data_IF_895584198772
#
_entry.id   IF_895584198772
#
_cell.length_a   1.000
_cell.length_b   1.000
_cell.length_c   1.000
_cell.angle_alpha   90.00
_cell.angle_beta   90.00
_cell.angle_gamma   90.00
#
_symmetry.space_group_name_H-M   'P 1'
#
loop_
_entity.id
_entity.type
_entity.pdbx_description
1 polymer ?
#
# COMPACT_ATOMS: atom_id res chain seq x y z
N UNK A 1 -24.00 35.45 10.86
CA UNK A 1 -23.29 34.24 10.66
C UNK A 1 -23.06 34.36 9.28
N UNK A 2 -22.06 34.07 8.51
CA UNK A 2 -21.55 34.20 7.48
C UNK A 2 -21.69 32.42 6.80
N UNK A 3 -22.69 32.02 6.50
CA UNK A 3 -23.15 30.89 5.93
C UNK A 3 -21.99 31.10 4.30
N UNK A 4 -20.62 30.39 4.61
CA UNK A 4 -19.81 29.95 3.39
C UNK A 4 -20.55 28.92 2.23
N UNK A 5 -21.17 29.50 1.25
CA UNK A 5 -21.62 28.95 -0.16
C UNK A 5 -20.84 27.47 -0.16
N UNK A 6 -21.18 26.51 -0.97
CA UNK A 6 -20.32 25.61 -1.19
C UNK A 6 -19.63 25.69 -2.24
N UNK A 7 -19.58 26.73 -2.82
CA UNK A 7 -18.72 27.68 -3.84
C UNK A 7 -16.96 28.55 -3.00
N UNK A 8 -17.51 28.85 -1.37
CA UNK A 8 -16.33 29.35 -0.97
C UNK A 8 -16.20 27.89 0.59
N UNK A 9 -16.32 26.85 0.53
CA UNK A 9 -16.35 25.93 1.32
C UNK A 9 -15.10 24.79 0.49
N UNK A 10 -13.99 25.04 1.50
CA UNK A 10 -12.73 24.15 1.48
C UNK A 10 -12.90 22.82 1.60
N UNK A 11 -14.31 22.62 1.89
CA UNK A 11 -14.61 20.61 1.90
C UNK A 11 -15.28 20.70 0.62
N UNK A 12 -16.09 21.46 0.08
CA UNK A 12 -16.57 21.06 -1.38
C UNK A 12 -15.63 20.94 -2.22
N UNK A 13 -14.46 22.10 -2.15
CA UNK A 13 -13.14 22.03 -3.25
C UNK A 13 -12.66 20.26 -3.08
N UNK A 14 -12.13 19.97 -2.10
CA UNK A 14 -11.58 19.00 -1.55
C UNK A 14 -12.35 17.52 -1.92
N UNK A 15 -13.90 17.62 -1.80
CA UNK A 15 -14.81 16.71 -1.91
C UNK A 15 -14.30 16.63 -3.96
N UNK A 16 -14.73 17.28 -4.29
CA UNK A 16 -14.76 17.60 -5.95
C UNK A 16 -12.91 16.97 -6.09
N UNK A 17 -12.24 17.58 -6.03
CA UNK A 17 -11.26 17.04 -5.98
C UNK A 17 -10.66 15.35 -5.92
N UNK A 18 -11.12 14.80 -4.51
CA UNK A 18 -11.21 13.48 -4.19
C UNK A 18 -12.50 12.55 -5.19
N UNK A 19 -13.11 13.08 -5.63
CA UNK A 19 -14.60 12.37 -6.62
C UNK A 19 -13.17 12.43 -7.94
N UNK A 20 -12.69 13.46 -8.42
CA UNK A 20 -11.23 12.86 -9.50
C UNK A 20 -10.76 11.86 -9.48
N UNK A 21 -10.17 12.04 -8.46
CA UNK A 21 -8.79 10.75 -7.70
C UNK A 21 -9.95 9.63 -7.76
N UNK A 22 -11.27 9.35 -7.36
CA UNK A 22 -11.78 8.51 -7.34
C UNK A 22 -11.96 7.46 -8.93
N UNK A 23 -12.64 8.16 -9.14
CA UNK A 23 -12.36 8.49 -10.74
C UNK A 23 -11.00 8.15 -11.78
N UNK A 24 -10.19 8.53 -11.80
CA UNK A 24 -8.69 8.12 -11.97
C UNK A 24 -8.34 6.62 -11.47
N UNK A 25 -8.72 6.42 -10.29
CA UNK A 25 -8.63 4.99 -9.07
C UNK A 25 -9.42 4.08 -10.12
N UNK A 26 -10.27 4.16 -11.08
CA UNK A 26 -11.27 3.40 -11.64
C UNK A 26 -11.17 3.27 -12.83
N UNK A 27 -9.93 4.02 -13.53
CA UNK A 27 -9.69 3.93 -14.70
C UNK A 27 -10.23 5.01 -15.68
N UNK A 28 -11.65 5.41 -15.34
CA UNK A 28 -12.42 6.36 -15.91
C UNK A 28 -12.28 7.74 -15.74
N UNK A 29 -11.06 7.83 -16.87
CA UNK A 29 -10.34 9.14 -17.07
C UNK A 29 -11.12 10.68 -17.54
N UNK A 30 -11.86 10.48 -18.34
CA UNK A 30 -12.79 11.31 -19.28
C UNK A 30 -13.61 11.87 -17.70
N UNK A 31 -14.21 11.21 -16.74
CA UNK A 31 -15.27 11.64 -15.72
C UNK A 31 -14.08 12.23 -14.79
N UNK A 32 -12.63 11.71 -14.57
CA UNK A 32 -11.38 12.77 -13.58
C UNK A 32 -11.48 13.75 -14.44
N UNK A 33 -11.17 14.11 -15.58
CA UNK A 33 -10.95 15.35 -16.41
C UNK A 33 -12.00 16.27 -15.88
N UNK A 34 -13.06 15.78 -16.01
CA UNK A 34 -14.58 16.29 -16.12
C UNK A 34 -14.17 17.11 -14.97
N UNK A 35 -14.16 16.30 -13.54
CA UNK A 35 -14.15 16.87 -12.03
C UNK A 35 -13.12 17.57 -12.02
N UNK A 36 -11.97 17.73 -12.65
CA UNK A 36 -10.95 18.77 -12.34
C UNK A 36 -11.02 19.88 -12.99
N UNK A 37 -12.07 19.87 -14.60
CA UNK A 37 -12.73 20.91 -14.51
C UNK A 37 -13.45 21.95 -13.93
N UNK A 38 -14.39 20.86 -13.50
CA UNK A 38 -15.15 21.54 -12.66
C UNK A 38 -15.08 22.11 -11.20
N UNK A 39 -14.19 21.87 -10.78
CA UNK A 39 -12.69 22.50 -9.44
C UNK A 39 -12.63 23.75 -10.04
N UNK A 40 -11.45 23.41 -11.16
CA UNK A 40 -11.09 24.74 -11.72
C UNK A 40 -12.00 25.88 -12.21
N UNK A 41 -13.20 25.83 -12.42
CA UNK A 41 -14.03 26.57 -12.70
C UNK A 41 -15.16 27.40 -11.49
N UNK A 42 -15.25 26.06 -10.42
CA UNK A 42 -16.02 27.28 -9.00
C UNK A 42 -14.89 28.05 -8.35
N UNK A 43 -13.43 26.99 -8.66
CA UNK A 43 -12.42 27.73 -7.83
C UNK A 43 -11.35 28.04 -8.46
N UNK A 44 -11.05 28.94 -9.01
CA UNK A 44 -9.43 28.88 -10.19
C UNK A 44 -7.94 29.31 -9.53
N UNK A 45 -8.67 29.69 -7.95
CA UNK A 45 -7.45 29.94 -7.01
C UNK A 45 -7.63 29.18 -5.94
N UNK A 46 -8.36 28.71 -5.73
CA UNK A 46 -8.59 27.60 -4.23
C UNK A 46 -7.64 27.28 -4.03
N UNK A 47 -7.01 26.48 -2.63
CA UNK A 47 -6.03 25.42 -2.37
C UNK A 47 -5.64 24.47 -3.04
N UNK A 48 -6.82 23.64 -4.06
CA UNK A 48 -6.77 22.54 -5.18
C UNK A 48 -6.01 22.57 -6.03
N UNK A 49 -6.78 24.23 -6.93
CA UNK A 49 -6.77 24.20 -8.22
C UNK A 49 -5.06 23.83 -8.81
N UNK A 50 -4.24 24.02 -8.65
CA UNK A 50 -2.73 24.46 -8.73
C UNK A 50 -2.49 22.83 -8.87
N UNK A 51 -2.99 21.89 -8.00
CA UNK A 51 -2.96 20.39 -8.25
C UNK A 51 -3.71 20.10 -9.02
N UNK A 52 -4.96 20.62 -9.42
CA UNK A 52 -5.79 20.00 -10.64
C UNK A 52 -5.52 20.06 -12.11
N UNK A 53 -4.52 21.66 -12.10
CA UNK A 53 -4.25 21.53 -13.27
C UNK A 53 -2.78 20.78 -13.34
N UNK A 54 -2.06 20.54 -12.08
CA UNK A 54 -1.08 19.72 -12.65
C UNK A 54 -1.60 18.22 -13.15
N UNK A 55 -2.09 17.79 -12.53
CA UNK A 55 -3.14 16.26 -12.95
C UNK A 55 -4.32 16.27 -14.22
N UNK A 56 -4.36 17.29 -14.87
CA UNK A 56 -4.70 17.47 -16.20
C UNK A 56 -3.99 17.55 -17.34
N UNK A 57 -2.37 18.12 -16.91
CA UNK A 57 -1.84 18.04 -17.33
C UNK A 57 -0.91 16.83 -17.67
N UNK A 58 -0.71 16.35 -16.51
CA UNK A 58 -0.37 14.94 -16.49
C UNK A 58 -1.08 13.89 -16.68
N UNK A 59 -2.87 13.88 -16.98
CA UNK A 59 -3.19 13.26 -17.94
C UNK A 59 -3.07 13.47 -19.13
N UNK A 60 -2.74 14.48 -19.77
CA UNK A 60 -2.29 14.83 -21.09
C UNK A 60 -1.12 14.23 -21.69
N UNK A 61 -0.17 13.59 -20.93
CA UNK A 61 0.98 13.15 -21.38
C UNK A 61 1.18 11.49 -22.00
N UNK A 62 2.25 11.41 -22.63
CA UNK A 62 1.90 10.06 -23.35
C UNK A 62 1.83 8.95 -22.55
N UNK A 63 3.37 9.19 -21.76
CA UNK A 63 3.65 8.76 -20.55
C UNK A 63 2.73 7.76 -19.55
N UNK A 64 1.45 8.43 -19.18
CA UNK A 64 0.20 8.62 -18.02
C UNK A 64 -0.78 7.82 -18.98
N UNK A 65 -0.89 7.52 -20.33
CA UNK A 65 -1.90 7.60 -21.29
C UNK A 65 -1.50 5.89 -21.37
N UNK A 66 -0.07 5.60 -21.32
CA UNK A 66 0.97 4.27 -21.98
C UNK A 66 0.31 3.19 -20.29
N UNK A 67 0.57 4.42 -19.21
CA UNK A 67 0.29 3.58 -17.82
C UNK A 67 -1.07 3.21 -17.77
N UNK A 68 -2.30 4.52 -17.47
CA UNK A 68 -3.19 3.69 -18.29
C UNK A 68 -3.88 2.69 -18.97
N UNK A 69 -3.43 2.77 -20.20
CA UNK A 69 -3.61 1.67 -21.10
C UNK A 69 -3.06 0.60 -20.69
N UNK A 70 -2.00 0.18 -19.50
CA UNK A 70 -1.74 -0.73 -19.26
C UNK A 70 -2.80 -1.41 -17.83
N UNK A 71 -2.88 -0.10 -17.20
CA UNK A 71 -3.43 -0.93 -15.62
C UNK A 71 -4.64 -1.08 -16.07
N UNK A 72 -5.73 -0.70 -16.95
CA UNK A 72 -6.90 -0.85 -17.60
C UNK A 72 -7.42 -2.61 -17.88
N UNK A 73 -5.79 -3.31 -17.96
CA UNK A 73 -5.53 -4.51 -18.48
C UNK A 73 -5.61 -5.31 -17.28
N UNK A 74 -5.45 -4.98 -16.12
CA UNK A 74 -4.82 -5.53 -15.00
C UNK A 74 -6.11 -6.03 -14.42
N UNK A 75 -6.27 -7.31 -13.62
CA UNK A 75 -7.19 -8.03 -13.03
C UNK A 75 -6.26 -8.81 -12.02
N UNK A 76 -6.48 -8.11 -10.98
CA UNK A 76 -5.15 -8.68 -9.95
C UNK A 76 -6.44 -10.06 -9.43
N UNK A 77 -5.74 -11.01 -9.38
CA UNK A 77 -6.24 -12.45 -8.44
C UNK A 77 -6.06 -12.16 -6.90
N UNK A 78 -7.48 -11.97 -6.27
CA UNK A 78 -7.31 -11.64 -5.19
C UNK A 78 -7.32 -13.27 -3.97
N UNK A 79 -6.05 -13.43 -4.47
CA UNK A 79 -5.74 -14.80 -3.39
C UNK A 79 -6.26 -14.50 -1.81
N UNK A 80 -7.36 -14.74 -1.16
CA UNK A 80 -7.43 -14.93 -0.41
C UNK A 80 -6.95 -15.61 1.16
N UNK A 81 -6.37 -15.00 2.23
CA UNK A 81 -5.31 -15.28 3.27
C UNK A 81 -5.87 -16.63 3.82
N UNK A 82 -5.26 -17.71 3.64
CA UNK A 82 -5.67 -19.08 4.08
C UNK A 82 -5.05 -18.91 5.76
N UNK A 83 -5.90 -18.97 7.02
CA UNK A 83 -5.51 -19.12 8.30
C UNK A 83 -6.29 -17.71 9.02
N UNK A 84 -5.86 -17.40 10.09
CA UNK A 84 -6.64 -16.51 11.03
C UNK A 84 -6.52 -14.88 10.55
N UNK A 85 -7.61 -14.72 10.70
CA UNK A 85 -8.32 -13.50 10.25
C UNK A 85 -9.04 -13.87 8.15
N UNK A 86 -9.11 -15.07 8.19
CA UNK A 86 -10.04 -15.22 7.20
C UNK A 86 -11.55 -14.91 7.82
N UNK A 87 -12.11 -14.05 6.89
CA UNK A 87 -14.26 -13.85 7.13
C UNK A 87 -14.16 -15.47 7.73
N UNK A 88 -15.13 -15.45 8.61
CA UNK A 88 -15.67 -16.49 8.65
C UNK A 88 -14.79 -17.83 9.85
N UNK A 89 -13.74 -17.49 9.65
CA UNK A 89 -12.75 -18.11 10.58
C UNK A 89 -11.98 -17.67 11.76
N UNK A 90 -12.64 -17.90 12.51
CA UNK A 90 -12.42 -17.40 14.30
C UNK A 90 -10.64 -17.74 14.55
N UNK A 91 -9.94 -16.42 14.87
CA UNK A 91 -8.69 -17.18 15.50
C UNK A 91 -9.05 -17.75 16.41
N UNK A 92 -8.07 -18.99 16.89
CA UNK A 92 -8.09 -19.97 18.32
C UNK A 92 -7.29 -19.12 19.13
N UNK A 93 -8.27 -17.43 20.08
CA UNK A 93 -7.62 -17.05 20.80
C UNK A 93 -7.82 -17.74 22.26
N UNK A 94 -7.08 -18.38 22.42
CA UNK A 94 -6.80 -19.13 23.67
C UNK A 94 -6.18 -17.94 25.19
N UNK A 95 -6.98 -17.65 25.70
CA UNK A 95 -6.30 -16.44 26.84
C UNK A 95 -5.20 -17.57 27.81
N UNK A 96 -5.52 -18.69 28.20
CA UNK A 96 -4.18 -19.36 28.85
C UNK A 96 -3.22 -19.58 28.29
N UNK A 97 -3.27 -19.15 26.75
CA UNK A 97 -1.92 -19.25 26.24
C UNK A 97 -0.97 -18.21 25.96
N UNK A 98 -1.57 -16.72 26.44
CA UNK A 98 -1.37 -15.35 26.70
C UNK A 98 -0.02 -15.29 27.15
N UNK A 99 0.90 -14.40 25.98
CA UNK A 99 2.20 -13.93 27.27
C UNK A 99 1.85 -13.31 28.52
N UNK A 100 1.75 -13.17 29.85
CA UNK A 100 1.85 -12.75 30.81
C UNK A 100 2.59 -11.45 31.16
N UNK A 101 3.16 -11.07 30.14
CA UNK A 101 4.62 -9.69 30.15
C UNK A 101 3.74 -8.92 29.19
N UNK A 102 3.91 -7.84 29.63
CA UNK A 102 3.02 -6.40 28.62
C UNK A 102 4.21 -6.60 26.93
N UNK A 103 2.94 -5.95 26.06
CA UNK A 103 3.24 -6.31 24.72
C UNK A 103 4.92 -6.44 24.27
N UNK A 104 5.42 -7.68 23.94
CA UNK A 104 6.77 -7.78 22.99
C UNK A 104 6.35 -7.05 22.03
N UNK A 105 6.58 -6.11 21.09
CA UNK A 105 6.30 -5.83 20.05
C UNK A 105 7.14 -6.78 18.72
N UNK A 106 6.97 -7.92 19.08
CA UNK A 106 7.32 -9.15 18.13
C UNK A 106 7.03 -9.50 17.17
N UNK A 107 6.48 -8.37 16.14
CA UNK A 107 6.27 -8.69 14.84
C UNK A 107 7.79 -8.12 13.95
N UNK A 108 8.12 -9.33 13.92
CA UNK A 108 9.17 -9.75 13.15
C UNK A 108 8.53 -10.12 11.57
N UNK A 109 8.42 -9.38 10.81
CA UNK A 109 8.21 -9.73 9.68
C UNK A 109 9.58 -10.51 8.98
N UNK A 110 9.19 -11.90 8.96
CA UNK A 110 10.08 -12.94 8.26
C UNK A 110 11.54 -12.65 7.73
N UNK A 111 12.19 -13.21 9.27
CA UNK A 111 13.65 -13.03 8.94
C UNK A 111 14.18 -14.16 9.80
N UNK A 112 15.12 -14.86 9.07
CA UNK A 112 15.65 -16.20 9.21
C UNK A 112 15.13 -16.49 11.01
N UNK A 113 14.99 -17.98 11.29
CA UNK A 113 15.90 -18.72 12.29
C UNK A 113 17.29 -19.54 11.86
N UNK A 114 17.89 -19.38 12.09
CA UNK A 114 18.97 -20.38 11.86
C UNK A 114 19.26 -21.40 13.40
N UNK A 115 18.87 -22.68 13.80
CA UNK A 115 19.85 -23.50 14.72
C UNK A 115 19.04 -24.95 14.63
N UNK A 116 19.91 -25.75 14.54
CA UNK A 116 20.98 -26.31 15.02
C UNK A 116 20.91 -27.85 15.22
N UNK A 117 22.24 -28.92 15.23
CA UNK A 117 22.43 -29.17 16.75
C UNK A 117 23.78 -29.66 15.99
N UNK A 118 24.82 -29.76 17.21
CA UNK A 118 26.11 -30.74 17.21
C UNK A 118 25.71 -32.20 17.71
N UNK A 119 26.62 -33.16 17.43
CA UNK A 119 26.67 -33.69 17.77
C UNK A 119 27.84 -34.84 17.65
N UNK A 120 28.69 -34.47 19.10
CA UNK A 120 30.06 -34.98 19.72
C UNK A 120 29.71 -36.82 19.59
N UNK A 121 30.92 -36.87 19.74
CA UNK A 121 30.84 -38.50 20.11
C UNK A 121 32.53 -39.16 19.13
N UNK A 122 33.37 -38.74 19.55
CA UNK A 122 34.39 -39.17 18.49
C UNK A 122 35.11 -40.55 18.06
N UNK A 123 36.19 -40.81 17.32
CA UNK A 123 37.53 -41.68 17.71
C UNK A 123 38.47 -41.18 16.90
N UNK A 124 39.82 -41.42 17.25
CA UNK A 124 41.21 -41.67 16.56
C UNK A 124 41.06 -42.47 15.14
N UNK A 125 41.80 -41.40 14.81
CA UNK A 125 43.12 -41.72 14.16
C UNK A 125 44.09 -40.81 13.25
N UNK A 126 45.09 -41.07 14.09
CA UNK A 126 46.71 -40.41 13.83
C UNK A 126 46.98 -40.84 12.09
N UNK A 127 47.14 -39.45 11.58
CA UNK A 127 48.47 -39.81 10.32
C UNK A 127 49.21 -38.89 10.03
N UNK A 128 50.35 -38.54 9.94
CA UNK A 128 51.23 -37.71 9.56
C UNK A 128 51.18 -37.51 7.92
N UNK A 129 51.40 -35.96 8.08
CA UNK A 129 52.29 -35.76 6.87
C UNK A 129 52.33 -34.48 6.49
N UNK A 130 52.73 -33.18 7.33
CA UNK A 130 54.37 -32.53 7.04
C UNK A 130 54.38 -32.52 5.45
N UNK A 131 54.28 -31.32 4.71
CA UNK A 131 55.48 -30.73 3.68
C UNK A 131 54.41 -29.16 3.50
N UNK A 132 54.60 -28.07 3.72
CA UNK A 132 55.96 -27.32 3.51
C UNK A 132 55.99 -26.75 1.79
N UNK A 133 55.90 -25.10 1.57
CA UNK A 133 55.79 -24.80 0.32
C UNK A 133 55.10 -24.71 -0.47
#
# INVERSE_FOLDING_TARGET
>A
MLEKTPGESLLAERAIFGLAEAYESKDELDSARDQYRALLANWPDGAFSSLAKSRLADLDRKSTKDFYDWFAKQSPETKLPKGPGTPGIKPDFDLNKLPEHPFQSGVTLGGDKPESKPKDDGNEAQDKAQREE
#
